data_IF_598757796069
#
_entry.id   IF_598757796069
#
_cell.length_a   1.000
_cell.length_b   1.000
_cell.length_c   1.000
_cell.angle_alpha   90.00
_cell.angle_beta   90.00
_cell.angle_gamma   90.00
#
_symmetry.space_group_name_H-M   'P 1'
#
loop_
_entity.id
_entity.type
_entity.pdbx_description
1 polymer ?
#
# COMPACT_ATOMS: atom_id res chain seq x y z
N UNK A 1 10.12 31.25 -23.93
CA UNK A 1 10.80 30.37 -24.37
C UNK A 1 11.80 30.27 -22.99
N UNK A 2 11.84 28.76 -22.40
CA UNK A 2 13.09 29.02 -21.45
C UNK A 2 14.69 27.97 -22.10
N UNK A 3 15.15 28.85 -21.76
CA UNK A 3 16.90 28.47 -22.60
C UNK A 3 17.15 26.94 -22.14
N UNK A 4 17.96 26.02 -22.98
CA UNK A 4 18.75 25.44 -22.72
C UNK A 4 19.38 24.96 -21.13
N UNK A 5 19.86 26.36 -20.78
CA UNK A 5 20.63 26.45 -19.74
C UNK A 5 19.60 26.57 -18.52
N UNK A 6 18.46 27.03 -18.53
CA UNK A 6 17.59 27.32 -17.80
C UNK A 6 17.01 25.67 -17.26
N UNK A 7 16.83 24.75 -18.12
CA UNK A 7 16.32 23.37 -18.29
C UNK A 7 17.49 22.86 -17.37
N UNK A 8 18.79 22.99 -17.78
CA UNK A 8 20.14 22.19 -16.94
C UNK A 8 19.83 22.62 -15.32
N UNK A 9 20.18 24.02 -15.20
CA UNK A 9 19.57 24.60 -13.72
C UNK A 9 18.65 24.19 -13.15
N UNK A 10 17.45 24.07 -13.58
CA UNK A 10 16.31 23.31 -12.90
C UNK A 10 16.52 21.83 -12.43
N UNK A 11 17.32 21.16 -13.62
CA UNK A 11 17.32 19.54 -13.53
C UNK A 11 18.48 19.20 -12.22
N UNK A 12 19.43 20.34 -12.45
CA UNK A 12 20.75 20.18 -11.10
C UNK A 12 19.74 20.40 -9.95
N UNK A 13 19.19 21.32 -10.46
CA UNK A 13 18.93 22.15 -8.75
C UNK A 13 17.76 20.81 -7.94
N UNK A 14 16.82 20.28 -8.79
CA UNK A 14 16.33 19.35 -8.33
C UNK A 14 16.53 17.95 -8.15
N UNK A 15 17.50 17.59 -8.55
CA UNK A 15 18.21 16.02 -8.41
C UNK A 15 19.41 16.38 -7.20
N UNK A 16 20.00 17.45 -6.85
CA UNK A 16 20.56 17.88 -5.34
C UNK A 16 19.28 17.90 -4.38
N UNK A 17 18.28 18.33 -4.55
CA UNK A 17 17.08 18.55 -3.87
C UNK A 17 16.94 16.99 -3.69
N UNK A 18 16.02 15.84 -4.44
CA UNK A 18 16.24 14.53 -4.35
C UNK A 18 17.23 13.67 -3.21
N UNK A 19 18.44 14.37 -3.17
CA UNK A 19 19.44 13.69 -2.03
C UNK A 19 19.18 14.25 -0.90
N UNK A 20 19.05 15.62 -0.97
CA UNK A 20 19.48 16.59 0.34
C UNK A 20 18.32 16.58 1.27
N UNK A 21 17.12 16.84 0.41
CA UNK A 21 15.37 17.09 1.08
C UNK A 21 14.96 15.65 1.25
N UNK A 22 14.95 15.32 2.36
CA UNK A 22 14.13 14.22 2.81
C UNK A 22 13.12 14.01 3.78
N UNK A 23 12.69 14.69 3.54
CA UNK A 23 10.78 14.73 4.77
C UNK A 23 9.94 13.49 4.44
N UNK A 24 10.62 12.55 3.67
CA UNK A 24 9.72 11.33 3.83
C UNK A 24 10.33 10.11 5.02
N UNK A 25 11.68 10.85 5.28
CA UNK A 25 12.37 10.20 6.45
C UNK A 25 11.87 10.84 7.90
N UNK A 26 11.08 12.18 8.22
CA UNK A 26 10.35 12.60 9.31
C UNK A 26 8.77 12.93 9.13
N UNK A 27 8.01 13.72 8.62
CA UNK A 27 6.69 13.32 8.58
C UNK A 27 6.27 13.68 7.55
N UNK A 28 7.01 13.56 6.20
CA UNK A 28 6.57 13.47 4.83
C UNK A 28 6.62 15.35 4.47
N UNK A 29 4.98 15.04 3.78
CA UNK A 29 5.21 16.69 3.03
C UNK A 29 3.68 16.70 2.46
N UNK A 30 2.81 16.13 3.60
CA UNK A 30 1.37 16.54 3.02
C UNK A 30 0.41 17.63 2.82
N UNK A 31 0.38 17.00 1.49
CA UNK A 31 -1.19 18.01 1.04
C UNK A 31 -2.09 18.81 0.72
N UNK A 32 -2.50 19.46 2.15
CA UNK A 32 -3.58 19.16 2.64
C UNK A 32 -4.90 19.29 1.53
N UNK A 33 -4.71 20.18 0.99
CA UNK A 33 -6.09 20.10 -0.06
C UNK A 33 -6.38 19.60 -1.27
N UNK A 34 -5.10 18.52 -1.52
CA UNK A 34 -4.91 17.31 -2.01
C UNK A 34 -5.64 15.65 -1.29
N UNK A 35 -4.98 15.82 -0.26
CA UNK A 35 -5.72 15.01 1.01
C UNK A 35 -7.08 14.94 1.35
N UNK A 36 -7.50 16.49 1.30
CA UNK A 36 -8.81 16.66 1.89
C UNK A 36 -9.56 16.87 0.70
N UNK A 37 -9.40 17.50 -0.42
CA UNK A 37 -9.96 18.10 -1.56
C UNK A 37 -11.02 17.34 -2.30
N UNK A 38 -11.80 18.19 -3.14
CA UNK A 38 -12.69 17.26 -4.32
C UNK A 38 -12.10 16.19 -5.32
N UNK A 39 -10.74 16.28 -5.39
CA UNK A 39 -10.02 15.37 -6.65
C UNK A 39 -9.84 14.00 -5.89
N UNK A 40 -9.95 13.71 -4.60
CA UNK A 40 -10.35 12.13 -3.79
C UNK A 40 -11.26 11.66 -4.42
N UNK A 41 -12.54 12.70 -3.84
CA UNK A 41 -13.69 12.06 -4.21
C UNK A 41 -14.48 11.82 -5.64
N UNK A 42 -13.55 12.61 -6.52
CA UNK A 42 -13.66 12.31 -8.23
C UNK A 42 -13.55 11.30 -8.41
N UNK A 43 -11.24 10.66 -7.93
CA UNK A 43 -10.98 9.56 -8.12
C UNK A 43 -12.00 8.17 -7.94
N UNK A 44 -12.44 8.68 -6.23
CA UNK A 44 -13.67 7.42 -5.61
C UNK A 44 -14.80 7.27 -6.72
N UNK A 45 -15.31 8.82 -7.27
CA UNK A 45 -16.32 8.38 -8.40
C UNK A 45 -16.32 8.16 -9.59
N UNK A 46 -14.88 8.20 -10.20
CA UNK A 46 -14.46 7.60 -11.77
C UNK A 46 -14.14 6.07 -11.71
N UNK A 47 -14.16 5.60 -10.48
CA UNK A 47 -14.02 3.93 -10.13
C UNK A 47 -15.08 3.50 -9.76
N UNK A 48 -16.10 4.10 -9.18
CA UNK A 48 -17.01 3.51 -8.60
C UNK A 48 -16.96 2.57 -7.03
N UNK A 49 -15.38 3.67 -7.02
CA UNK A 49 -15.00 2.91 -5.43
C UNK A 49 -15.89 2.89 -4.14
N UNK A 50 -15.64 1.68 -3.79
CA UNK A 50 -16.21 1.42 -2.62
C UNK A 50 -15.39 1.41 -1.05
N UNK A 51 -15.73 1.89 -0.12
CA UNK A 51 -15.07 1.66 0.50
C UNK A 51 -15.87 0.72 1.88
N UNK A 52 -15.69 -0.06 2.65
CA UNK A 52 -16.46 -0.96 3.40
C UNK A 52 -15.54 -1.19 4.67
N UNK A 53 -16.19 -0.86 5.90
CA UNK A 53 -15.37 -1.40 7.25
C UNK A 53 -16.63 -2.32 8.22
N UNK A 54 -16.08 -3.44 8.42
CA UNK A 54 -16.59 -4.62 9.17
C UNK A 54 -16.42 -4.04 10.67
N UNK A 55 -17.73 -4.55 11.31
CA UNK A 55 -17.79 -3.94 12.41
C UNK A 55 -18.41 -2.52 12.92
N UNK A 56 -18.05 -2.17 14.36
CA UNK A 56 -18.41 -1.09 14.76
C UNK A 56 -17.03 -0.36 14.32
N UNK A 57 -17.26 1.32 14.76
CA UNK A 57 -16.15 2.48 14.12
C UNK A 57 -15.33 1.93 15.80
N UNK A 58 -13.90 2.06 15.23
CA UNK A 58 -12.52 1.66 16.37
C UNK A 58 -12.72 2.95 17.45
N UNK A 59 -12.50 2.63 18.36
CA UNK A 59 -12.19 4.11 19.36
C UNK A 59 -10.94 4.66 18.90
N UNK A 60 -11.60 6.10 18.78
CA UNK A 60 -10.52 7.02 17.95
C UNK A 60 -9.41 7.08 19.01
N UNK A 61 -9.01 6.77 20.13
CA UNK A 61 -8.54 7.01 20.99
C UNK A 61 -7.20 5.82 20.69
N UNK A 62 -7.36 5.13 20.45
CA UNK A 62 -7.11 3.84 19.84
C UNK A 62 -5.82 3.76 19.25
N UNK A 63 -5.29 2.74 19.18
CA UNK A 63 -3.72 3.01 18.56
C UNK A 63 -3.45 1.91 17.20
N UNK A 64 -3.60 2.05 15.98
CA UNK A 64 -3.88 1.05 14.70
C UNK A 64 -2.56 1.04 13.62
N UNK A 65 -2.43 -0.09 13.50
CA UNK A 65 -1.61 -0.51 11.99
C UNK A 65 -2.69 -0.58 11.16
N UNK A 66 -2.92 -0.24 10.11
CA UNK A 66 -3.75 -0.82 8.98
C UNK A 66 -2.75 -1.78 8.05
N UNK A 67 -3.26 -2.79 7.77
CA UNK A 67 -2.69 -4.18 6.79
C UNK A 67 -3.17 -4.00 5.68
N UNK A 68 -3.25 -3.74 4.54
CA UNK A 68 -3.71 -3.60 3.38
C UNK A 68 -3.37 -5.19 2.49
N UNK A 69 -4.29 -5.72 2.14
CA UNK A 69 -3.47 -6.85 0.57
C UNK A 69 -4.67 -6.81 -0.46
N UNK A 70 -4.66 -7.59 -1.69
CA UNK A 70 -3.01 -7.20 -2.40
C UNK A 70 -2.44 -5.64 -2.43
N UNK A 71 -1.04 -6.11 -2.75
CA UNK A 71 -0.31 -4.62 -2.75
C UNK A 71 -1.01 -3.83 -3.96
N UNK A 72 -1.55 -4.49 -4.92
CA UNK A 72 -1.52 -4.08 -6.32
C UNK A 72 -0.76 -3.91 -6.93
N UNK A 73 -0.71 -3.14 -8.52
CA UNK A 73 0.31 -2.14 -8.81
C UNK A 73 0.56 -1.57 -8.16
N UNK A 74 0.11 -0.12 -8.50
CA UNK A 74 0.32 0.90 -7.69
C UNK A 74 0.03 1.40 -6.34
N UNK A 75 -0.70 0.73 -5.73
CA UNK A 75 -1.19 0.53 -4.23
C UNK A 75 -2.31 1.64 -4.21
N UNK A 76 -3.17 1.85 -5.31
CA UNK A 76 -4.05 3.04 -5.67
C UNK A 76 -5.10 3.15 -4.13
N UNK A 77 -5.28 2.70 -3.45
CA UNK A 77 -5.91 2.22 -2.37
C UNK A 77 -4.92 3.09 -1.35
N UNK A 78 -4.25 3.68 -1.67
CA UNK A 78 -3.22 4.96 -0.89
C UNK A 78 -4.10 6.70 -1.06
N UNK A 79 -4.85 6.28 -2.19
CA UNK A 79 -5.34 7.33 -2.14
C UNK A 79 -6.91 7.81 -1.44
N UNK A 80 -7.35 6.61 -0.78
CA UNK A 80 -8.29 7.33 -0.45
C UNK A 80 -8.72 6.77 1.12
N UNK A 81 -7.30 6.64 1.72
CA UNK A 81 -7.25 6.51 3.19
C UNK A 81 -6.67 7.39 3.54
N UNK A 82 -7.08 8.25 4.40
CA UNK A 82 -6.73 8.47 5.61
C UNK A 82 -6.58 10.20 5.57
N UNK A 83 -8.06 10.60 4.80
CA UNK A 83 -8.32 12.43 4.62
C UNK A 83 -9.83 12.64 3.92
N UNK A 84 -10.24 11.82 3.43
CA UNK A 84 -11.38 11.73 2.52
C UNK A 84 -12.85 11.41 3.43
N UNK A 85 -14.11 12.44 3.02
CA UNK A 85 -15.27 12.07 3.87
C UNK A 85 -15.65 10.89 4.16
N UNK A 86 -15.36 9.52 2.88
CA UNK A 86 -15.28 8.40 3.26
C UNK A 86 -14.86 7.63 4.35
N UNK A 87 -13.33 7.90 4.54
CA UNK A 87 -12.45 7.36 5.34
C UNK A 87 -13.20 8.14 6.37
N UNK A 88 -13.33 9.37 6.97
CA UNK A 88 -14.11 10.24 8.45
C UNK A 88 -15.12 9.49 8.63
N UNK A 89 -15.98 9.17 7.72
CA UNK A 89 -17.43 8.53 8.12
C UNK A 89 -17.22 6.91 8.98
N UNK A 90 -16.09 5.95 8.29
CA UNK A 90 -15.62 4.94 8.63
C UNK A 90 -14.99 4.70 9.90
N UNK A 91 -13.98 5.86 9.75
CA UNK A 91 -13.04 6.00 11.04
C UNK A 91 -12.92 6.96 11.17
N UNK A 92 -14.16 7.71 11.87
CA UNK A 92 -13.84 9.11 12.98
C UNK A 92 -13.24 9.44 13.80
N UNK A 93 -11.92 10.30 13.94
CA UNK A 93 -11.16 10.97 14.07
C UNK A 93 -9.92 9.93 14.52
N UNK A 94 -10.00 8.68 12.95
CA UNK A 94 -8.55 8.03 13.07
C UNK A 94 -8.31 8.54 11.69
N UNK A 95 -7.03 9.35 11.76
CA UNK A 95 -5.81 9.32 10.45
C UNK A 95 -4.71 8.33 10.79
N UNK A 96 -3.87 7.87 9.17
CA UNK A 96 -3.45 6.68 9.72
C UNK A 96 -2.31 7.34 8.13
N UNK A 97 -0.46 7.01 8.59
CA UNK A 97 0.80 7.84 7.59
C UNK A 97 0.76 6.19 7.08
N UNK A 98 0.79 6.69 6.21
CA UNK A 98 1.32 6.10 4.83
C UNK A 98 2.63 5.92 4.91
N UNK A 99 2.83 4.17 4.85
CA UNK A 99 4.41 3.97 4.62
C UNK A 99 5.00 3.53 3.34
N UNK A 100 5.56 3.92 2.24
CA UNK A 100 5.78 3.86 1.18
C UNK A 100 7.36 3.44 1.07
N UNK A 101 7.87 2.72 0.20
CA UNK A 101 8.90 1.85 -0.11
C UNK A 101 10.14 3.12 -0.74
N UNK A 102 11.26 3.02 0.09
CA UNK A 102 12.01 4.06 0.24
C UNK A 102 12.85 4.65 -0.94
N UNK A 103 12.97 3.82 -1.88
CA UNK A 103 13.18 4.04 -3.42
C UNK A 103 12.45 5.16 -4.56
N UNK A 104 11.06 5.20 -3.90
CA UNK A 104 10.22 5.78 -4.65
C UNK A 104 10.37 7.03 -4.70
N UNK A 105 11.11 7.79 -3.38
CA UNK A 105 11.00 9.11 -2.55
C UNK A 105 12.40 9.19 -3.70
N UNK A 106 13.20 8.42 -4.66
CA UNK A 106 14.06 9.17 -5.39
C UNK A 106 13.73 9.46 -6.94
N UNK A 107 12.55 8.55 -7.08
CA UNK A 107 11.89 8.59 -8.78
C UNK A 107 11.35 10.08 -8.76
N UNK A 108 11.27 10.89 -9.72
CA UNK A 108 10.51 12.15 -10.36
C UNK A 108 9.19 11.91 -10.97
N UNK A 109 8.54 12.87 -9.55
CA UNK A 109 6.66 12.66 -10.17
C UNK A 109 6.12 11.48 -9.13
N UNK A 110 6.49 10.29 -8.79
CA UNK A 110 6.27 9.46 -7.94
C UNK A 110 6.72 10.14 -6.10
N UNK A 111 7.84 10.54 -6.44
CA UNK A 111 8.07 11.23 -5.24
C UNK A 111 7.39 12.20 -4.58
N UNK A 112 6.89 13.17 -5.27
CA UNK A 112 6.13 14.11 -5.05
C UNK A 112 4.31 13.36 -4.70
N UNK A 113 3.94 12.65 -5.32
CA UNK A 113 3.06 12.45 -5.40
C UNK A 113 2.50 11.57 -3.72
N UNK A 114 3.88 10.92 -3.46
CA UNK A 114 4.16 9.97 -2.70
C UNK A 114 3.93 10.97 -0.74
N UNK A 115 4.69 12.06 -1.44
CA UNK A 115 4.84 13.16 -0.12
C UNK A 115 3.74 14.21 0.29
N UNK A 116 3.22 14.46 -1.01
CA UNK A 116 2.04 15.18 -1.10
C UNK A 116 0.59 14.19 -0.42
N UNK A 117 0.67 13.12 -1.09
CA UNK A 117 -0.15 12.33 -0.09
C UNK A 117 -0.05 11.51 1.25
N UNK A 118 0.97 12.56 2.21
CA UNK A 118 1.34 12.31 2.89
C UNK A 118 2.28 10.94 3.82
N UNK A 119 2.93 10.07 2.26
CA UNK A 119 3.72 8.74 2.19
C UNK A 119 5.12 9.38 3.10
N UNK A 120 5.54 8.75 4.41
CA UNK A 120 6.78 8.30 4.58
C UNK A 120 7.32 7.10 4.47
N UNK A 121 8.93 7.26 4.51
CA UNK A 121 9.35 5.23 4.66
C UNK A 121 9.08 4.71 5.35
N UNK A 122 8.52 3.53 4.79
CA UNK A 122 7.88 2.27 5.43
C UNK A 122 9.55 1.77 6.17
N UNK A 123 10.32 2.15 6.39
CA UNK A 123 11.50 1.53 7.38
C UNK A 123 11.26 1.98 8.85
N UNK A 124 11.38 0.56 9.67
CA UNK A 124 11.19 0.57 11.06
C UNK A 124 11.80 1.82 11.56
N UNK A 125 12.41 2.59 11.89
CA UNK A 125 13.51 3.50 12.54
C UNK A 125 12.05 4.97 11.74
N UNK A 126 11.50 4.77 10.88
CA UNK A 126 10.57 5.93 10.20
C UNK A 126 9.30 6.11 10.93
N UNK A 127 9.04 3.92 11.00
CA UNK A 127 7.53 4.25 11.21
C UNK A 127 7.61 4.35 12.84
N UNK A 128 8.44 3.93 13.51
CA UNK A 128 8.76 4.17 14.79
C UNK A 128 8.76 5.32 15.17
N UNK A 129 9.25 6.12 14.99
CA UNK A 129 9.37 7.89 14.69
C UNK A 129 7.61 8.03 14.52
N UNK A 130 7.11 7.89 14.01
CA UNK A 130 5.92 8.15 13.47
C UNK A 130 4.90 7.91 14.75
N UNK A 131 5.09 6.63 15.28
CA UNK A 131 4.22 5.92 16.09
C UNK A 131 4.23 6.84 17.65
N UNK A 132 5.62 6.99 17.63
CA UNK A 132 6.00 7.69 18.84
C UNK A 132 5.19 9.16 19.03
N UNK A 133 4.89 9.90 17.89
CA UNK A 133 4.19 10.97 17.37
C UNK A 133 2.82 10.42 17.81
N UNK A 134 2.64 9.58 18.22
CA UNK A 134 0.85 9.48 18.07
C UNK A 134 0.22 9.08 16.93
N UNK A 135 0.59 8.84 15.84
CA UNK A 135 0.55 8.73 14.44
C UNK A 135 0.04 7.03 14.37
N UNK A 136 -1.00 6.75 13.74
CA UNK A 136 -1.78 5.51 12.81
C UNK A 136 -0.42 5.07 11.82
N UNK A 137 -0.17 3.68 11.47
CA UNK A 137 -0.05 3.74 10.19
C UNK A 137 -0.43 2.46 9.25
N UNK A 138 -0.35 2.62 7.99
CA UNK A 138 -1.02 1.77 6.97
C UNK A 138 0.21 1.61 5.97
N UNK A 139 0.11 0.20 6.15
CA UNK A 139 1.00 -0.49 5.43
C UNK A 139 0.63 -1.70 4.19
N UNK A 140 1.28 -1.61 3.17
CA UNK A 140 0.88 -2.66 1.77
C UNK A 140 2.27 -4.08 2.09
N UNK A 141 1.61 -4.95 3.38
CA UNK A 141 2.99 -5.61 3.73
C UNK A 141 3.52 -6.89 2.83
N UNK A 142 2.83 -6.78 1.54
CA UNK A 142 3.22 -7.88 0.39
C UNK A 142 4.37 -7.04 0.15
N UNK A 143 4.56 -5.76 -0.69
CA UNK A 143 5.48 -4.98 -0.64
C UNK A 143 5.62 -5.05 -2.66
N UNK A 144 7.05 -4.84 -2.52
CA UNK A 144 7.50 -5.15 -4.29
C UNK A 144 7.48 -6.51 -4.59
N UNK A 145 7.28 -7.40 -3.98
CA UNK A 145 7.24 -9.02 -4.28
C UNK A 145 6.12 -9.50 -4.46
N UNK A 146 4.77 -8.94 -4.01
CA UNK A 146 3.36 -9.14 -4.08
C UNK A 146 3.31 -8.22 -5.30
N UNK A 147 3.53 -6.91 -5.63
CA UNK A 147 3.56 -6.41 -6.98
C UNK A 147 3.68 -7.00 -8.27
N UNK A 148 5.01 -7.81 -8.26
CA UNK A 148 5.14 -8.31 -9.24
C UNK A 148 4.66 -9.47 -9.04
N UNK A 149 3.77 -10.45 -8.56
CA UNK A 149 2.76 -11.30 -8.72
C UNK A 149 1.26 -10.93 -9.36
N UNK A 150 1.23 -9.51 -8.89
CA UNK A 150 -0.30 -9.32 -9.15
C UNK A 150 -0.18 -9.38 -11.01
N UNK A 151 -1.63 -10.40 -11.26
CA UNK A 151 -1.80 -11.17 -12.86
C UNK A 151 -3.65 -10.72 -12.57
N UNK A 152 -3.62 -10.04 -13.71
CA UNK A 152 -5.09 -9.78 -13.69
C UNK A 152 -6.16 -10.83 -14.29
N UNK A 153 -5.10 -11.66 -15.74
CA UNK A 153 -6.17 -12.65 -16.00
C UNK A 153 -5.76 -13.84 -14.69
N UNK A 154 -5.23 -14.01 -13.80
CA UNK A 154 -5.17 -15.54 -13.35
C UNK A 154 -6.53 -15.27 -11.97
N UNK A 155 -6.70 -16.87 -12.29
CA UNK A 155 -7.69 -16.71 -11.21
C UNK A 155 -7.17 -17.15 -9.67
N UNK A 156 -5.99 -17.09 -9.50
CA UNK A 156 -5.50 -17.16 -8.00
C UNK A 156 -4.55 -15.87 -7.71
N UNK A 157 -5.02 -14.80 -6.79
CA UNK A 157 -4.53 -14.14 -5.72
C UNK A 157 -3.46 -14.37 -4.61
N UNK A 158 -2.24 -14.26 -5.60
CA UNK A 158 -1.09 -14.78 -4.47
C UNK A 158 -0.88 -13.91 -3.38
N UNK A 159 -0.87 -13.67 -2.14
CA UNK A 159 -0.25 -13.06 -1.23
C UNK A 159 1.20 -13.38 -0.67
N UNK A 160 2.03 -12.23 -0.77
CA UNK A 160 3.28 -12.45 0.13
C UNK A 160 2.58 -12.15 1.66
N UNK A 161 2.71 -13.35 2.24
CA UNK A 161 2.64 -12.91 3.44
C UNK A 161 2.94 -13.85 4.16
N UNK A 162 3.81 -15.26 4.25
CA UNK A 162 3.97 -16.10 5.29
C UNK A 162 5.34 -16.05 6.17
N UNK A 163 6.20 -15.02 5.46
CA UNK A 163 7.51 -14.90 5.80
C UNK A 163 7.85 -13.08 6.12
N UNK A 164 6.49 -12.46 6.06
CA UNK A 164 6.48 -11.08 6.22
C UNK A 164 5.98 -10.86 7.68
N UNK A 165 6.26 -11.20 8.82
CA UNK A 165 6.60 -11.26 10.14
C UNK A 165 6.45 -9.54 11.08
N UNK A 166 7.33 -8.87 10.03
CA UNK A 166 7.69 -7.21 10.13
C UNK A 166 7.01 -6.36 10.91
N UNK A 167 5.43 -6.14 10.43
CA UNK A 167 4.71 -5.18 10.60
C UNK A 167 4.00 -5.91 12.05
N UNK A 168 3.57 -6.88 12.09
CA UNK A 168 3.14 -7.61 13.54
C UNK A 168 4.13 -7.67 14.14
N UNK A 169 5.38 -7.42 14.41
CA UNK A 169 6.14 -7.50 15.27
C UNK A 169 6.20 -5.93 15.54
N UNK A 170 5.89 -5.16 14.11
CA UNK A 170 6.37 -3.52 15.08
C UNK A 170 5.22 -3.24 15.63
N UNK A 171 3.56 -4.15 15.12
CA UNK A 171 2.46 -3.64 16.27
C UNK A 171 2.15 -4.05 17.36
N UNK A 172 3.25 -5.27 17.75
CA UNK A 172 3.00 -5.71 19.19
C UNK A 172 4.71 -4.98 20.29
N UNK A 173 5.27 -4.46 19.33
CA UNK A 173 6.20 -3.70 20.53
C UNK A 173 5.88 -2.13 20.72
N UNK A 174 4.90 -2.02 19.79
CA UNK A 174 3.79 -0.75 20.08
C UNK A 174 2.91 -0.51 20.69
N UNK A 175 2.32 -1.88 20.73
CA UNK A 175 0.84 -1.69 21.24
C UNK A 175 -0.55 -1.32 20.39
N UNK A 176 -0.32 -1.70 19.18
CA UNK A 176 -1.15 -1.25 18.27
C UNK A 176 -1.68 -2.28 17.55
N UNK A 177 -3.40 -1.81 17.68
CA UNK A 177 -4.31 -3.10 17.45
C UNK A 177 -3.98 -3.13 15.48
N UNK A 178 -4.33 -4.28 15.09
CA UNK A 178 -3.95 -4.56 13.59
C UNK A 178 -5.34 -4.64 12.71
N UNK A 179 -6.22 -3.61 12.07
CA UNK A 179 -6.85 -3.76 11.39
C UNK A 179 -6.47 -4.43 10.04
N UNK A 180 -6.77 -5.49 9.53
CA UNK A 180 -6.43 -6.36 8.06
C UNK A 180 -7.50 -5.41 7.04
N UNK A 181 -7.03 -5.62 5.93
CA UNK A 181 -7.70 -4.86 4.69
C UNK A 181 -7.55 -6.17 3.64
N UNK A 182 -8.67 -5.73 2.84
CA UNK A 182 -8.32 -6.46 1.18
C UNK A 182 -9.06 -5.21 0.06
N UNK A 183 -8.34 -5.59 -0.56
CA UNK A 183 -8.43 -4.47 -1.80
C UNK A 183 -8.77 -5.01 -3.39
N UNK A 184 -10.10 -4.72 -3.31
CA UNK A 184 -10.48 -5.40 -4.46
C UNK A 184 -10.60 -5.15 -6.04
N UNK A 185 -10.52 -5.61 -6.90
CA UNK A 185 -10.39 -4.90 -8.14
C UNK A 185 -8.60 -4.05 -9.27
N UNK A 186 -7.99 -3.95 -7.71
CA UNK A 186 -6.91 -3.90 -8.26
C UNK A 186 -5.94 -4.02 -8.98
N UNK A 187 -6.24 -5.63 -9.49
CA UNK A 187 -5.32 -6.46 -10.25
C UNK A 187 -5.33 -5.96 -11.84
N UNK A 188 -6.99 -5.41 -11.28
CA UNK A 188 -7.56 -5.18 -13.13
C UNK A 188 -7.20 -3.41 -13.42
N UNK A 189 -6.73 -3.07 -12.76
CA UNK A 189 -6.62 -1.66 -12.84
C UNK A 189 -5.41 -1.09 -14.19
N UNK A 190 -4.33 -2.28 -14.27
CA UNK A 190 -3.56 -2.18 -15.29
C UNK A 190 -3.40 -3.56 -16.00
N UNK A 191 -3.03 -3.52 -17.54
CA UNK A 191 -2.16 -4.32 -17.73
C UNK A 191 -1.28 -4.94 -17.42
N UNK A 192 -0.38 -5.61 -17.13
CA UNK A 192 0.99 -5.98 -16.84
C UNK A 192 1.49 -6.62 -18.02
N UNK A 193 3.04 -5.87 -18.48
CA UNK A 193 3.76 -6.24 -18.99
C UNK A 193 5.17 -6.75 -18.57
N UNK A 194 5.31 -8.02 -18.72
CA UNK A 194 6.81 -8.46 -18.25
C UNK A 194 7.99 -7.86 -19.09
N UNK A 195 8.73 -7.05 -17.74
CA UNK A 195 10.34 -6.43 -19.16
C UNK A 195 10.98 -8.04 -19.29
N UNK A 196 11.76 -7.67 -20.28
CA UNK A 196 12.66 -8.74 -20.83
C UNK A 196 13.56 -8.96 -19.67
N UNK A 197 14.04 -10.50 -19.65
CA UNK A 197 14.52 -11.13 -18.69
C UNK A 197 16.62 -10.25 -18.12
N UNK A 198 17.02 -9.80 -19.25
CA UNK A 198 18.07 -8.54 -19.15
C UNK A 198 18.27 -7.64 -18.24
N UNK A 199 16.44 -6.75 -18.74
CA UNK A 199 16.43 -5.95 -18.02
C UNK A 199 15.60 -5.84 -16.01
N UNK A 200 15.24 -7.06 -16.16
CA UNK A 200 14.51 -7.77 -14.96
C UNK A 200 15.66 -8.06 -14.20
N UNK A 201 17.17 -8.56 -14.17
CA UNK A 201 18.21 -8.81 -13.53
C UNK A 201 18.94 -7.54 -13.26
N UNK A 202 18.63 -6.22 -13.70
CA UNK A 202 19.39 -5.01 -13.24
C UNK A 202 17.97 -4.91 -12.34
N UNK A 203 17.01 -4.01 -12.75
CA UNK A 203 15.77 -3.67 -11.60
C UNK A 203 15.76 -4.92 -10.37
N UNK A 204 15.93 -6.11 -10.27
CA UNK A 204 15.53 -7.24 -8.96
C UNK A 204 16.49 -6.57 -7.92
N UNK A 205 17.70 -6.43 -8.17
CA UNK A 205 18.83 -6.16 -6.93
C UNK A 205 18.29 -4.77 -6.52
N UNK A 206 17.84 -3.86 -7.32
CA UNK A 206 17.22 -2.26 -6.62
C UNK A 206 16.03 -2.40 -6.11
N UNK A 207 15.74 -4.15 -6.31
CA UNK A 207 14.04 -3.41 -5.75
C UNK A 207 12.95 -2.87 -6.26
N UNK A 208 13.27 -2.53 -7.87
CA UNK A 208 12.41 -2.49 -8.48
C UNK A 208 11.22 -2.80 -9.15
N UNK A 209 10.18 -2.37 -9.73
CA UNK A 209 9.54 -3.21 -10.35
C UNK A 209 9.73 -3.88 -11.31
N UNK A 210 9.73 -5.08 -12.30
CA UNK A 210 10.21 -5.70 -13.48
C UNK A 210 9.62 -6.04 -14.44
N UNK A 211 8.09 -4.83 -13.78
CA UNK A 211 6.79 -5.10 -14.98
C UNK A 211 6.63 -3.61 -15.39
N UNK A 212 6.27 -3.48 -16.94
CA UNK A 212 5.81 -2.28 -17.17
C UNK A 212 4.07 -2.40 -17.44
N UNK A 213 3.61 -1.67 -16.94
CA UNK A 213 2.04 -1.24 -16.88
C UNK A 213 1.57 -0.65 -18.51
N UNK A 214 0.40 -0.75 -18.49
CA UNK A 214 -0.30 -0.93 -19.65
C UNK A 214 -1.42 0.08 -19.42
N UNK A 215 -1.78 0.97 -19.05
CA UNK A 215 -3.36 1.43 -19.08
C UNK A 215 -3.95 1.56 -20.45
N UNK A 216 -5.11 2.64 -20.16
CA UNK A 216 -5.93 3.05 -21.11
C UNK A 216 -5.19 3.92 -22.27
N UNK A 217 -5.33 3.16 -23.38
CA UNK A 217 -4.88 3.66 -24.69
C UNK A 217 -3.45 3.92 -24.63
N UNK A 218 -2.46 4.47 -25.19
CA UNK A 218 -1.18 4.46 -25.16
C UNK A 218 -0.68 4.79 -24.05
N UNK A 219 -0.77 5.52 -22.75
CA UNK A 219 -0.72 6.35 -21.92
C UNK A 219 -0.28 4.90 -20.97
N UNK A 220 0.83 4.81 -20.24
CA UNK A 220 1.40 4.69 -19.10
C UNK A 220 0.41 4.65 -17.86
N UNK A 221 -0.16 5.53 -17.89
CA UNK A 221 -0.67 6.11 -16.27
C UNK A 221 -2.33 6.16 -16.79
N UNK A 222 -2.95 5.83 -17.61
CA UNK A 222 -3.79 5.49 -17.87
C UNK A 222 -4.66 4.66 -16.96
N UNK A 223 -5.67 5.12 -15.72
CA UNK A 223 -6.12 3.40 -15.12
C UNK A 223 -7.40 3.22 -16.36
N UNK A 224 -7.32 1.65 -16.16
CA UNK A 224 -8.85 0.69 -16.28
C UNK A 224 -9.64 1.15 -15.40
N UNK A 225 -10.92 0.87 -16.05
CA UNK A 225 -11.85 1.66 -14.86
C UNK A 225 -12.77 -0.04 -14.71
N UNK A 226 -12.07 -0.70 -13.22
CA UNK A 226 -12.77 -1.71 -13.07
C UNK A 226 -13.56 -1.42 -11.75
N UNK A 227 -14.90 -1.98 -11.05
CA UNK A 227 -14.75 -1.75 -9.75
C UNK A 227 -13.54 -2.22 -9.04
N UNK A 228 -13.83 -1.17 -8.15
CA UNK A 228 -12.67 -1.10 -6.87
C UNK A 228 -13.55 -1.02 -5.95
N UNK A 229 -12.74 -1.77 -5.07
CA UNK A 229 -13.47 -1.93 -3.40
C UNK A 229 -12.27 -2.22 -2.34
N UNK A 230 -12.35 -1.77 -1.58
CA UNK A 230 -11.54 -1.42 -0.60
C UNK A 230 -12.36 -2.07 1.28
N UNK A 231 -12.22 -3.33 1.92
CA UNK A 231 -12.77 -3.69 2.37
C UNK A 231 -12.01 -3.58 3.99
N UNK A 232 -12.00 -3.18 5.20
CA UNK A 232 -11.49 -2.85 6.33
C UNK A 232 -12.04 -4.15 7.28
N UNK A 233 -11.73 -4.94 8.03
CA UNK A 233 -12.09 -5.73 8.40
C UNK A 233 -12.02 -4.83 10.10
N UNK A 234 -12.22 -6.04 11.24
CA UNK A 234 -12.08 -5.63 12.88
C UNK A 234 -10.62 -5.45 13.11
N UNK A 235 -10.47 -4.98 14.01
CA UNK A 235 -9.43 -4.60 14.48
C UNK A 235 -9.10 -5.65 15.50
N UNK A 236 -8.11 -6.50 15.32
CA UNK A 236 -7.19 -7.85 15.79
C UNK A 236 -6.35 -7.03 16.96
N UNK A 237 -7.17 -7.38 18.64
CA UNK A 237 -6.48 -7.10 19.47
C UNK A 237 -4.98 -7.36 19.50
N UNK A 238 -4.00 -6.01 20.15
CA UNK A 238 -2.56 -6.70 20.19
C UNK A 238 -2.41 -6.04 21.79
N UNK A 239 -1.53 -7.17 22.29
CA UNK A 239 -1.03 -6.86 23.96
C UNK A 239 0.50 -6.88 23.37
N UNK A 240 0.99 -5.35 23.82
CA UNK A 240 2.00 -4.43 23.38
C UNK A 240 3.13 -5.70 24.54
N UNK A 241 4.25 -6.27 23.80
CA UNK A 241 5.25 -7.07 24.58
C UNK A 241 6.33 -6.62 24.42
N UNK A 242 7.81 -6.16 24.65
CA UNK A 242 9.06 -6.41 24.16
C UNK A 242 10.03 -6.56 25.14
N UNK A 243 10.80 -7.95 24.72
CA UNK A 243 10.94 -8.53 24.09
C UNK A 243 9.89 -9.29 23.07
N UNK A 244 9.43 -9.64 22.20
CA UNK A 244 8.52 -10.34 21.48
C UNK A 244 8.37 -11.83 21.54
N UNK A 245 7.20 -12.21 21.63
CA UNK A 245 7.48 -13.41 21.87
C UNK A 245 7.25 -14.28 20.48
N UNK A 246 8.16 -14.71 20.02
CA UNK A 246 7.91 -15.76 18.65
C UNK A 246 6.89 -16.39 18.61
N UNK A 247 6.19 -17.53 19.43
CA UNK A 247 4.80 -17.85 19.77
C UNK A 247 3.64 -17.26 19.88
N UNK A 248 3.60 -15.79 20.37
CA UNK A 248 2.62 -14.88 20.09
C UNK A 248 2.95 -14.05 19.03
N UNK A 249 4.13 -13.90 18.32
CA UNK A 249 4.05 -13.12 16.77
C UNK A 249 3.27 -14.16 16.01
N UNK A 250 3.26 -15.32 16.02
CA UNK A 250 3.15 -16.32 14.99
C UNK A 250 1.67 -16.61 14.84
N UNK A 251 0.69 -16.73 16.31
CA UNK A 251 -0.59 -16.56 16.91
C UNK A 251 -1.11 -15.21 16.21
N UNK A 252 -0.90 -13.67 16.17
CA UNK A 252 -1.27 -12.89 15.92
C UNK A 252 -0.72 -12.73 14.21
N UNK A 253 0.00 -12.87 13.44
CA UNK A 253 0.40 -12.82 12.18
C UNK A 253 -1.07 -14.29 11.92
N UNK A 254 -0.71 -15.09 12.01
CA UNK A 254 -2.27 -16.02 11.74
C UNK A 254 -3.68 -15.40 11.59
N UNK A 255 -4.31 -15.13 12.66
CA UNK A 255 -5.18 -14.16 12.81
C UNK A 255 -5.33 -12.92 11.78
N UNK A 256 -4.35 -12.40 11.27
CA UNK A 256 -4.42 -11.21 10.57
C UNK A 256 -4.52 -12.00 8.70
N UNK A 257 -3.80 -13.40 8.43
CA UNK A 257 -4.09 -14.00 7.47
C UNK A 257 -5.23 -14.58 7.47
N UNK A 258 -5.73 -15.03 8.46
CA UNK A 258 -6.87 -15.91 8.76
C UNK A 258 -8.22 -14.84 8.29
N UNK A 259 -8.10 -13.39 8.71
CA UNK A 259 -8.78 -12.47 8.61
C UNK A 259 -8.58 -11.52 6.88
N UNK A 260 -8.12 -11.80 6.70
CA UNK A 260 -7.67 -11.01 4.68
C UNK A 260 -8.28 -12.37 3.89
N UNK A 261 -7.82 -13.44 4.38
CA UNK A 261 -8.69 -14.59 3.44
C UNK A 261 -10.36 -14.65 3.76
N UNK A 262 -11.12 -14.47 4.96
CA UNK A 262 -12.13 -14.46 5.04
C UNK A 262 -12.95 -13.28 4.74
N UNK A 263 -12.13 -11.80 4.60
CA UNK A 263 -12.82 -10.90 3.68
C UNK A 263 -13.05 -11.46 2.50
N UNK A 264 -11.76 -11.63 1.83
CA UNK A 264 -11.93 -12.33 0.52
C UNK A 264 -13.03 -12.82 -0.10
N UNK A 265 -13.13 -13.91 0.94
CA UNK A 265 -13.94 -15.05 0.77
C UNK A 265 -15.37 -14.30 0.88
N UNK A 266 -15.48 -13.85 1.68
CA UNK A 266 -17.08 -13.01 1.72
C UNK A 266 -17.31 -12.27 0.59
N UNK A 267 -16.68 -11.34 -0.21
CA UNK A 267 -16.76 -10.02 -0.84
C UNK A 267 -16.63 -10.50 -2.22
N UNK A 268 -15.56 -11.33 -2.59
CA UNK A 268 -14.95 -12.01 -3.99
C UNK A 268 -16.06 -11.94 -5.24
N UNK A 269 -17.42 -12.39 -4.99
CA UNK A 269 -18.50 -12.42 -5.49
C UNK A 269 -19.53 -11.17 -5.42
N UNK A 270 -19.49 -10.43 -5.21
CA UNK A 270 -19.66 -8.71 -5.10
C UNK A 270 -18.60 -7.89 -5.84
N UNK A 271 -17.70 -8.37 -5.74
CA UNK A 271 -17.36 -7.16 -6.79
C UNK A 271 -16.17 -7.81 -7.99
N UNK A 272 -16.79 -9.08 -8.33
CA UNK A 272 -17.06 -9.31 -10.06
C UNK A 272 -15.87 -10.67 -10.22
N UNK A 273 -15.15 -11.31 -8.88
CA UNK A 273 -14.28 -12.21 -8.67
C UNK A 273 -15.16 -13.05 -9.19
N UNK A 274 -15.23 -14.66 -10.15
CA UNK A 274 -14.99 -15.31 -10.20
C UNK A 274 -15.66 -16.55 -8.86
N UNK A 275 -16.38 -17.48 -9.19
CA UNK A 275 -16.13 -18.21 -7.79
C UNK A 275 -15.40 -19.46 -7.65
N UNK A 276 -14.90 -19.44 -8.52
CA UNK A 276 -13.32 -20.41 -8.47
C UNK A 276 -12.16 -19.68 -8.31
N UNK A 277 -12.29 -18.40 -8.25
CA UNK A 277 -11.00 -17.59 -7.87
C UNK A 277 -10.37 -17.88 -6.52
N UNK A 278 -9.20 -18.11 -6.21
CA UNK A 278 -8.87 -18.62 -4.88
C UNK A 278 -7.82 -17.41 -4.64
N UNK A 279 -7.14 -17.47 -2.96
CA UNK A 279 -5.95 -17.46 -2.38
C UNK A 279 -5.15 -18.16 -2.29
N UNK A 280 -3.63 -17.83 -2.76
CA UNK A 280 -2.77 -18.37 -2.44
C UNK A 280 -1.57 -17.70 -1.01
N UNK A 281 -1.13 -17.87 -0.03
CA UNK A 281 -0.27 -17.28 1.08
C UNK A 281 0.96 -18.38 0.54
N UNK A 282 2.08 -17.08 -0.21
CA UNK A 282 2.98 -17.49 -0.72
C UNK A 282 4.32 -16.31 0.48
N UNK A 283 5.39 -17.33 0.55
CA UNK A 283 6.65 -16.66 1.07
C UNK A 283 7.38 -15.37 -0.03
N UNK A 284 8.21 -14.61 0.49
CA UNK A 284 8.36 -13.56 -0.73
C UNK A 284 9.74 -14.68 -1.14
N UNK A 285 10.64 -15.28 -0.39
CA UNK A 285 11.29 -16.42 -1.66
C UNK A 285 10.79 -17.13 -2.77
N UNK A 286 9.44 -17.73 -2.15
CA UNK A 286 8.78 -18.39 -3.59
C UNK A 286 8.33 -17.32 -4.60
N UNK A 287 7.55 -15.90 -4.20
CA UNK A 287 7.39 -15.14 -4.69
C UNK A 287 8.86 -14.77 -6.09
N UNK A 288 9.79 -14.72 -5.54
CA UNK A 288 11.17 -14.26 -6.18
C UNK A 288 11.31 -15.63 -7.15
N UNK A 289 11.31 -17.03 -6.91
CA UNK A 289 11.72 -17.69 -7.51
C UNK A 289 10.85 -17.91 -8.64
N UNK A 290 9.52 -17.58 -8.67
CA UNK A 290 7.92 -18.03 -9.72
C UNK A 290 8.34 -16.56 -10.33
N UNK A 291 8.68 -15.84 -9.87
CA UNK A 291 9.12 -14.30 -11.17
C UNK A 291 10.20 -14.61 -12.20
N UNK A 292 11.61 -15.61 -11.63
CA UNK A 292 12.34 -16.13 -12.57
C UNK A 292 11.77 -16.91 -13.53
#
# INVERSE_FOLDING_TARGET
MCSWTQLWCFSFLYTVQLFVHRPHLGKGWPFHWLLYGPLVDYVLAYHDATVIREGPAPDPKGRYLFAMYPHGVYGVCRAFSGGVGCWQALFPGIAARWGSFGAAFFLPGIREMSLFSGCIDASKPVLERAINRGENVMLLPGGIDEMNLTDGESKETKLVMTDRKGFVKLSIENGMDIIPGFCFGEKWIHHTIRLPHFIQRILRPLRMSDTLLRGRGITLMGFLDPPLAYVWGEPIKVRQQKPVDDKYLDEVHQKVAESVVSIFKRYKARFGYAEDETISLVSAADAKRKAR
#
